data_IF_712501909481
#
_entry.id   IF_712501909481
#
_cell.length_a   1.000
_cell.length_b   1.000
_cell.length_c   1.000
_cell.angle_alpha   90.00
_cell.angle_beta   90.00
_cell.angle_gamma   90.00
#
_symmetry.space_group_name_H-M   'P 1'
#
loop_
_entity.id
_entity.type
_entity.pdbx_description
1 polymer ?
#
# COMPACT_ATOMS: atom_id res chain seq x y z
N UNK A 1 12.25 -14.99 -9.61
CA UNK A 1 12.41 -13.44 -9.45
C UNK A 1 11.42 -12.47 -8.71
N UNK A 2 11.58 -12.42 -7.47
CA UNK A 2 10.65 -12.19 -6.52
C UNK A 2 10.77 -11.01 -5.93
N UNK A 3 12.11 -10.62 -5.39
CA UNK A 3 12.24 -9.48 -5.72
C UNK A 3 11.27 -8.01 -5.87
N UNK A 4 11.17 -7.79 -6.95
CA UNK A 4 10.57 -6.54 -7.11
C UNK A 4 8.89 -6.68 -6.89
N UNK A 5 8.37 -7.85 -7.12
CA UNK A 5 7.11 -7.94 -6.66
C UNK A 5 6.53 -7.29 -5.12
N UNK A 6 7.93 -7.59 -4.33
CA UNK A 6 7.82 -7.69 -3.01
C UNK A 6 8.11 -6.00 -3.05
N UNK A 7 9.30 -5.38 -3.45
CA UNK A 7 9.27 -3.85 -3.30
C UNK A 7 8.43 -2.95 -3.69
N UNK A 8 7.51 -3.46 -5.13
CA UNK A 8 6.58 -2.91 -5.38
C UNK A 8 5.23 -2.80 -3.98
N UNK A 9 5.03 -4.43 -3.82
CA UNK A 9 4.13 -4.34 -2.36
C UNK A 9 4.04 -2.98 -1.35
N UNK A 10 5.67 -3.12 -0.84
CA UNK A 10 6.34 -2.37 0.07
C UNK A 10 6.40 -0.90 -0.52
N UNK A 11 6.49 -0.45 -1.51
CA UNK A 11 6.18 0.74 -1.78
C UNK A 11 5.01 1.42 -1.85
N UNK A 12 3.93 0.88 -2.67
CA UNK A 12 1.95 0.68 -2.27
C UNK A 12 1.96 0.95 -1.20
N UNK A 13 2.16 0.05 -0.47
CA UNK A 13 2.32 0.03 1.01
C UNK A 13 2.04 1.33 1.54
N UNK A 14 3.19 2.02 1.63
CA UNK A 14 4.02 3.67 2.19
C UNK A 14 3.54 4.38 2.09
N UNK A 15 3.35 4.30 0.30
CA UNK A 15 2.33 5.58 -0.82
C UNK A 15 0.57 5.32 0.19
N UNK A 16 -0.02 4.49 0.45
CA UNK A 16 -1.32 4.46 1.27
C UNK A 16 -1.11 5.20 2.86
N UNK A 17 -0.34 4.69 3.35
CA UNK A 17 0.30 5.27 4.53
C UNK A 17 0.31 6.41 4.50
N UNK A 18 1.35 7.33 3.66
CA UNK A 18 1.55 8.66 3.87
C UNK A 18 0.38 9.67 3.23
N UNK A 19 -0.26 8.71 2.94
CA UNK A 19 -1.82 9.60 1.95
C UNK A 19 -2.74 9.98 3.32
N UNK A 20 -2.97 8.79 4.02
CA UNK A 20 -3.45 8.75 5.20
C UNK A 20 -2.84 9.56 6.09
N UNK A 21 -1.86 9.56 6.75
CA UNK A 21 -1.24 10.49 7.31
C UNK A 21 -1.39 12.26 6.73
N UNK A 22 -1.52 12.40 5.59
CA UNK A 22 -1.43 13.61 4.92
C UNK A 22 -2.78 13.99 5.35
N UNK A 23 -4.42 13.06 5.61
CA UNK A 23 -5.58 13.49 5.57
C UNK A 23 -6.00 13.29 7.44
N UNK A 24 -4.41 13.29 8.45
CA UNK A 24 -4.63 13.78 9.13
C UNK A 24 -4.75 12.60 10.39
N UNK A 25 -4.67 11.09 10.00
CA UNK A 25 -5.05 9.75 10.39
C UNK A 25 -3.12 9.43 11.46
N UNK A 26 -3.78 9.07 12.31
CA UNK A 26 -2.81 8.74 13.42
C UNK A 26 -1.79 7.36 12.41
N UNK A 27 -1.11 7.31 13.11
CA UNK A 27 0.25 6.23 12.79
C UNK A 27 -0.25 4.88 12.20
N UNK A 28 -0.88 4.47 14.02
CA UNK A 28 -1.60 3.33 13.73
C UNK A 28 -2.40 2.87 13.05
N UNK A 29 -3.51 3.99 12.60
CA UNK A 29 -4.51 3.75 11.74
C UNK A 29 -4.09 3.99 10.27
N UNK A 30 -3.28 4.78 9.61
CA UNK A 30 -2.10 4.69 8.65
C UNK A 30 -2.31 3.50 7.82
N UNK A 31 -1.18 2.90 9.11
CA UNK A 31 -0.79 1.26 9.00
C UNK A 31 -1.59 0.39 9.02
N UNK A 32 -2.61 0.38 9.77
CA UNK A 32 -3.69 -0.53 9.04
C UNK A 32 -4.09 -0.38 8.46
N UNK A 33 -5.08 0.72 7.18
CA UNK A 33 -5.31 1.26 5.88
C UNK A 33 -4.44 0.44 5.11
N UNK A 34 -3.38 0.87 5.29
CA UNK A 34 -2.33 0.22 4.19
C UNK A 34 -2.47 -0.83 3.92
N UNK A 35 -2.52 -1.93 5.50
CA UNK A 35 -2.47 -3.26 5.22
C UNK A 35 -3.59 -3.95 4.63
N UNK A 36 -4.68 -2.96 5.02
CA UNK A 36 -5.88 -3.75 4.58
C UNK A 36 -6.04 -3.14 2.95
N UNK A 37 -5.42 -2.54 2.43
CA UNK A 37 -5.18 -1.45 1.04
C UNK A 37 -4.84 -2.46 0.27
N UNK A 38 -3.33 -2.98 0.74
CA UNK A 38 -2.10 -2.95 -0.58
C UNK A 38 -2.72 -4.09 -1.26
N UNK A 39 -2.92 -5.29 -0.79
CA UNK A 39 -3.42 -6.02 -0.99
C UNK A 39 -4.33 -5.83 -2.36
N UNK A 40 -5.50 -4.93 -2.36
CA UNK A 40 -6.30 -5.16 -3.57
C UNK A 40 -5.63 -3.76 -4.65
N UNK A 41 -5.39 -3.28 -3.82
CA UNK A 41 -4.35 -2.11 -5.03
C UNK A 41 -3.64 -3.24 -5.70
N UNK A 42 -2.61 -3.82 -5.18
CA UNK A 42 -1.42 -4.71 -5.82
C UNK A 42 -2.40 -5.59 -7.18
N UNK A 43 -3.79 -6.38 -6.51
CA UNK A 43 -4.15 -7.32 -7.44
C UNK A 43 -5.49 -5.95 -9.02
N UNK A 44 -5.71 -5.22 -8.59
CA UNK A 44 -6.14 -4.30 -9.54
C UNK A 44 -4.47 -3.96 -10.57
N UNK A 45 -3.36 -3.21 -9.59
CA UNK A 45 -2.58 -3.28 -10.69
C UNK A 45 -2.03 -4.45 -11.94
N UNK A 46 -2.18 -5.60 -10.98
CA UNK A 46 -2.00 -6.87 -11.81
C UNK A 46 -3.10 -7.40 -12.83
N UNK A 47 -4.49 -6.80 -12.72
CA UNK A 47 -5.00 -6.92 -13.37
C UNK A 47 -4.94 -5.77 -14.61
N UNK A 48 -4.31 -4.86 -14.99
CA UNK A 48 -4.08 -4.37 -16.23
C UNK A 48 -2.92 -4.23 -17.21
N UNK A 49 -2.67 -5.56 -16.67
CA UNK A 49 -1.26 -6.15 -17.74
C UNK A 49 -1.65 -6.97 -18.44
#
# INVERSE_FOLDING_TARGET
>A
MDGKATDTRRYTFEQIRAKELARGATEDEAARVAAETVDKVMAEKGLKD
#
